data_IF_453991229415
#
_entry.id   IF_453991229415
#
_cell.length_a   1.000
_cell.length_b   1.000
_cell.length_c   1.000
_cell.angle_alpha   90.00
_cell.angle_beta   90.00
_cell.angle_gamma   90.00
#
_symmetry.space_group_name_H-M   'P 1'
#
loop_
_entity.id
_entity.type
_entity.pdbx_description
1 polymer ?
#
# COMPACT_ATOMS: atom_id res chain seq x y z
N UNK A 1 -10.10 -11.41 -11.94
CA UNK A 1 -9.73 -11.32 -10.63
C UNK A 1 -10.05 -12.30 -9.74
N UNK A 2 -9.44 -12.91 -8.53
CA UNK A 2 -9.68 -13.46 -7.53
C UNK A 2 -10.80 -12.70 -6.80
N UNK A 3 -11.96 -13.53 -6.24
CA UNK A 3 -12.81 -13.55 -5.56
C UNK A 3 -12.34 -13.73 -3.86
N UNK A 4 -12.76 -13.21 -3.14
CA UNK A 4 -12.36 -13.12 -1.43
C UNK A 4 -12.46 -14.42 -1.02
N UNK A 5 -13.34 -15.20 -1.39
CA UNK A 5 -13.89 -16.39 -0.15
C UNK A 5 -14.03 -17.35 -1.04
N UNK A 6 -13.27 -18.74 -0.98
CA UNK A 6 -13.54 -20.09 -1.56
C UNK A 6 -13.95 -21.47 -0.80
N UNK A 7 -14.86 -21.75 -0.90
CA UNK A 7 -15.12 -23.00 -0.30
C UNK A 7 -14.21 -24.16 -0.91
N UNK A 8 -13.36 -24.56 0.01
CA UNK A 8 -12.24 -25.90 -0.19
C UNK A 8 -13.28 -26.99 -0.60
N UNK A 9 -14.21 -27.08 -0.06
CA UNK A 9 -15.18 -28.56 -0.33
C UNK A 9 -15.87 -28.31 -1.79
N UNK A 10 -16.43 -27.18 -1.92
CA UNK A 10 -17.82 -26.98 -3.31
C UNK A 10 -17.06 -26.38 -4.62
N UNK A 11 -15.32 -25.52 -4.28
CA UNK A 11 -15.05 -24.97 -4.58
C UNK A 11 -16.24 -23.48 -5.07
N UNK A 12 -17.25 -23.20 -4.26
CA UNK A 12 -18.11 -22.07 -4.78
C UNK A 12 -17.49 -20.90 -4.05
N UNK A 13 -17.27 -19.72 -4.49
CA UNK A 13 -16.52 -18.42 -4.42
C UNK A 13 -17.83 -17.55 -4.40
N UNK A 14 -17.55 -16.89 -3.14
CA UNK A 14 -18.50 -15.91 -3.15
C UNK A 14 -17.46 -14.34 -2.63
N UNK A 15 -18.44 -13.57 -2.95
CA UNK A 15 -18.17 -12.42 -1.74
C UNK A 15 -18.85 -11.85 -0.92
N UNK A 16 -18.03 -11.08 0.29
CA UNK A 16 -18.86 -10.90 1.40
C UNK A 16 -20.25 -10.17 1.08
N UNK A 17 -20.92 -10.42 2.06
CA UNK A 17 -22.59 -9.38 1.73
C UNK A 17 -21.93 -8.02 1.79
N UNK A 18 -21.31 -7.97 2.40
CA UNK A 18 -21.11 -5.83 2.64
C UNK A 18 -19.98 -5.38 1.79
N UNK A 19 -19.51 -5.92 0.64
CA UNK A 19 -19.04 -5.28 -0.53
C UNK A 19 -18.65 -6.51 -1.41
N UNK A 20 -19.03 -5.72 -2.69
CA UNK A 20 -18.62 -6.65 -4.21
C UNK A 20 -17.17 -6.14 -4.90
N UNK A 21 -16.35 -5.69 -4.01
CA UNK A 21 -14.65 -5.25 -4.64
C UNK A 21 -13.89 -6.02 -4.14
N UNK A 22 -12.83 -6.43 -4.28
CA UNK A 22 -11.52 -7.44 -4.16
C UNK A 22 -10.87 -6.21 -3.44
N UNK A 23 -10.08 -6.23 -2.03
CA UNK A 23 -9.04 -5.49 -1.74
C UNK A 23 -7.70 -5.80 -2.57
N UNK A 24 -6.82 -4.53 -2.77
CA UNK A 24 -5.88 -4.29 -3.62
C UNK A 24 -4.43 -5.39 -3.11
N UNK A 25 -4.41 -5.88 -1.53
CA UNK A 25 -3.08 -6.23 -1.24
C UNK A 25 -3.31 -7.80 -0.80
N UNK A 26 -5.26 -8.07 -1.04
CA UNK A 26 -5.37 -9.52 -0.74
C UNK A 26 -5.33 -10.17 -2.56
N UNK A 27 -5.03 -9.16 -3.56
CA UNK A 27 -5.46 -10.33 -4.72
C UNK A 27 -3.94 -9.85 -5.20
N UNK A 28 -3.00 -8.83 -4.62
CA UNK A 28 -1.48 -9.20 -5.18
C UNK A 28 -0.60 -9.15 -3.77
N UNK A 29 -1.23 -10.26 -3.20
CA UNK A 29 0.23 -10.85 -2.22
C UNK A 29 -0.06 -11.86 -1.65
N UNK A 30 -0.47 -12.96 -3.08
CA UNK A 30 -0.27 -14.23 -3.47
C UNK A 30 0.99 -15.25 -4.38
N UNK A 31 1.39 -14.01 -5.40
CA UNK A 31 2.00 -14.43 -6.18
C UNK A 31 3.60 -14.96 -5.85
N UNK A 32 3.89 -14.43 -4.49
CA UNK A 32 5.38 -15.50 -4.14
C UNK A 32 5.15 -16.53 -3.81
N UNK A 33 4.40 -17.11 -2.66
CA UNK A 33 3.53 -18.75 -2.89
C UNK A 33 3.46 -19.26 -3.79
N UNK A 34 2.47 -18.17 -4.83
CA UNK A 34 1.90 -19.28 -6.46
C UNK A 34 2.80 -19.37 -7.12
N UNK A 35 3.73 -18.81 -7.47
CA UNK A 35 5.18 -18.99 -8.06
C UNK A 35 5.92 -20.17 -7.16
N UNK A 36 6.37 -20.41 -6.40
CA UNK A 36 6.87 -21.55 -5.28
C UNK A 36 6.51 -22.70 -5.42
N UNK A 37 5.18 -22.25 -5.18
CA UNK A 37 3.90 -23.92 -5.60
C UNK A 37 4.42 -24.16 -7.00
N UNK A 38 4.01 -23.32 -7.75
CA UNK A 38 4.26 -23.59 -9.58
C UNK A 38 5.41 -24.94 -9.67
N UNK A 39 6.55 -23.99 -9.10
CA UNK A 39 7.69 -24.97 -9.26
C UNK A 39 8.18 -26.02 -8.53
N UNK A 40 7.61 -26.01 -7.43
CA UNK A 40 7.49 -27.64 -6.52
C UNK A 40 6.55 -28.55 -7.15
N UNK A 41 5.28 -28.08 -7.99
CA UNK A 41 4.80 -29.14 -8.59
C UNK A 41 4.69 -29.44 -9.74
N UNK A 42 5.75 -28.65 -10.55
CA UNK A 42 5.82 -28.56 -11.66
C UNK A 42 4.81 -27.87 -12.63
N UNK A 43 4.13 -27.25 -12.60
CA UNK A 43 2.94 -26.57 -12.50
C UNK A 43 2.13 -25.46 -13.19
N UNK A 44 2.71 -24.53 -14.05
CA UNK A 44 2.68 -23.03 -14.13
C UNK A 44 1.64 -22.13 -14.05
N UNK A 45 0.58 -23.42 -14.05
CA UNK A 45 -0.62 -22.58 -13.96
C UNK A 45 -0.97 -21.45 -12.59
N UNK A 46 -0.52 -21.91 -11.34
CA UNK A 46 -0.21 -21.44 -10.25
C UNK A 46 0.24 -19.91 -10.25
N UNK A 47 1.43 -20.18 -11.09
CA UNK A 47 2.46 -18.65 -11.48
C UNK A 47 0.92 -17.83 -12.16
N UNK A 48 1.34 -18.55 -13.70
CA UNK A 48 0.67 -17.70 -14.28
C UNK A 48 -0.81 -16.84 -13.89
N UNK A 49 -1.62 -17.70 -13.29
CA UNK A 49 -3.23 -17.08 -12.99
C UNK A 49 -2.95 -15.69 -11.65
N UNK A 50 -1.56 -16.22 -10.83
CA UNK A 50 -1.69 -15.23 -9.71
C UNK A 50 -1.08 -14.06 -10.28
N UNK A 51 0.20 -13.96 -11.14
CA UNK A 51 0.83 -13.39 -12.11
C UNK A 51 0.35 -12.05 -12.64
N UNK A 52 -0.72 -12.77 -13.45
CA UNK A 52 -1.73 -11.81 -14.42
C UNK A 52 -2.62 -11.12 -13.68
N UNK A 53 -2.42 -10.88 -11.99
CA UNK A 53 -3.40 -9.94 -11.23
C UNK A 53 -2.19 -8.62 -11.40
N UNK A 54 -0.92 -9.10 -10.93
CA UNK A 54 0.44 -7.86 -10.69
C UNK A 54 0.53 -7.25 -12.17
N UNK A 55 0.34 -8.32 -13.80
CA UNK A 55 0.31 -7.14 -14.76
C UNK A 55 -1.21 -6.31 -14.94
N UNK A 56 -1.90 -7.27 -14.60
CA UNK A 56 -3.24 -6.33 -14.51
C UNK A 56 -3.02 -5.09 -13.65
N UNK A 57 -2.83 -5.20 -12.39
CA UNK A 57 -2.76 -3.78 -11.52
C UNK A 57 -1.55 -2.93 -11.88
N UNK A 58 -0.32 -3.83 -13.11
CA UNK A 58 0.61 -3.03 -13.51
C UNK A 58 0.29 -1.68 -14.75
N UNK A 59 -0.67 -2.33 -15.97
CA UNK A 59 -1.35 -1.42 -16.66
C UNK A 59 -2.16 -0.46 -16.58
N UNK A 60 -2.30 -0.45 -14.69
CA UNK A 60 -3.73 0.65 -14.35
C UNK A 60 -3.56 1.76 -14.57
N UNK A 61 -4.32 3.35 -14.50
CA UNK A 61 -4.08 4.33 -15.12
C UNK A 61 -3.06 4.97 -13.49
N UNK A 62 -3.78 4.30 -12.24
CA UNK A 62 -3.29 4.76 -11.02
C UNK A 62 -1.69 4.61 -10.67
N UNK A 63 -1.75 3.51 -11.40
CA UNK A 63 -0.29 2.60 -11.14
C UNK A 63 0.80 3.40 -11.91
N UNK A 64 0.73 3.24 -13.44
CA UNK A 64 1.29 4.03 -14.33
C UNK A 64 1.35 5.82 -14.08
N UNK A 65 0.14 6.15 -13.24
CA UNK A 65 0.79 7.52 -13.19
C UNK A 65 1.15 8.16 -12.00
N UNK A 66 0.99 7.60 -11.02
CA UNK A 66 1.31 7.49 -9.23
C UNK A 66 2.20 6.30 -9.09
N UNK A 67 1.87 5.26 -9.61
CA UNK A 67 2.42 4.17 -8.47
C UNK A 67 1.36 3.85 -7.18
N UNK A 68 0.45 4.37 -7.13
CA UNK A 68 -0.68 4.35 -5.99
C UNK A 68 -1.64 4.19 -5.96
N UNK A 69 -2.05 3.28 -6.23
CA UNK A 69 -4.21 2.44 -6.46
C UNK A 69 -4.60 2.53 -5.34
N UNK A 70 -5.90 3.52 -5.30
CA UNK A 70 -7.02 3.12 -4.74
C UNK A 70 -7.02 1.55 -4.06
N UNK A 71 -7.77 1.54 -2.63
CA UNK A 71 -7.63 -0.04 -1.85
C UNK A 71 -8.63 -0.96 -2.27
N UNK A 72 -9.41 -0.79 -2.92
CA UNK A 72 -10.44 -1.40 -3.88
C UNK A 72 -10.37 -1.60 -4.96
N UNK A 73 -10.44 -2.99 -5.94
CA UNK A 73 -10.79 -3.41 -7.09
C UNK A 73 -11.63 -4.39 -7.78
N UNK A 74 -12.92 -3.77 -8.37
CA UNK A 74 -13.54 -4.63 -9.10
C UNK A 74 -13.25 -5.56 -9.60
N UNK A 75 -14.24 -7.31 -9.28
CA UNK A 75 -13.14 -8.26 -9.88
C UNK A 75 -13.89 -8.74 -10.79
N UNK A 76 -15.42 -7.90 -11.50
CA UNK A 76 -15.56 -7.89 -12.45
C UNK A 76 -15.49 -6.90 -13.48
N UNK A 77 -14.94 -6.05 -13.79
CA UNK A 77 -14.30 -4.74 -15.07
C UNK A 77 -12.44 -5.13 -14.77
N UNK A 78 -12.33 -5.09 -13.27
CA UNK A 78 -10.57 -4.90 -12.79
C UNK A 78 -10.80 -4.07 -12.61
N UNK A 79 -11.53 -2.61 -12.18
CA UNK A 79 -10.83 -1.18 -12.51
C UNK A 79 -11.25 -0.86 -10.90
N UNK A 80 -9.81 -0.18 -10.34
CA UNK A 80 -10.23 0.67 -9.16
C UNK A 80 -11.18 1.43 -9.12
N UNK A 81 -11.74 1.38 -7.44
CA UNK A 81 -12.78 2.29 -7.09
C UNK A 81 -12.63 3.67 -6.98
N UNK A 82 -13.09 4.58 -7.91
CA UNK A 82 -12.55 5.97 -7.60
C UNK A 82 -14.16 7.01 -7.44
N UNK A 83 -14.26 8.06 -6.30
CA UNK A 83 -13.16 8.15 -5.45
C UNK A 83 -12.46 7.21 -4.83
N UNK A 84 -11.28 7.33 -4.41
CA UNK A 84 -10.67 6.07 -3.23
C UNK A 84 -9.78 6.67 -2.25
N UNK A 85 -9.16 5.77 -1.11
CA UNK A 85 -8.45 6.28 -0.29
C UNK A 85 -6.88 5.63 -0.78
N UNK A 86 -5.89 6.35 -0.86
CA UNK A 86 -4.42 5.91 -0.83
C UNK A 86 -3.88 5.81 0.65
N UNK A 87 -3.43 4.88 0.59
CA UNK A 87 -2.93 4.35 2.23
C UNK A 87 -1.68 3.34 1.67
N UNK A 88 -0.83 2.68 2.89
CA UNK A 88 0.04 2.10 2.47
C UNK A 88 -0.20 0.86 4.20
N UNK A 89 -1.64 1.15 4.60
CA UNK A 89 -1.62 0.70 5.30
C UNK A 89 -2.99 -0.86 5.25
N UNK A 90 -4.20 -0.92 5.75
CA UNK A 90 -5.05 -1.91 5.86
C UNK A 90 -5.18 -2.16 4.36
N UNK A 91 -5.23 -3.11 3.87
CA UNK A 91 -6.14 -3.55 2.08
C UNK A 91 -5.12 -3.04 0.91
N UNK A 92 -4.04 -2.27 1.18
CA UNK A 92 -3.11 -2.22 0.49
C UNK A 92 -1.29 -2.29 0.58
N UNK A 93 -0.88 -2.30 2.16
CA UNK A 93 0.10 -2.48 2.69
C UNK A 93 0.78 -3.42 1.25
N UNK A 94 0.78 -5.23 1.58
CA UNK A 94 1.50 -6.23 1.50
C UNK A 94 1.79 -6.02 -0.44
N UNK A 95 0.53 -5.27 -1.32
CA UNK A 95 1.09 -4.85 -2.52
C UNK A 95 2.42 -4.41 -2.70
N UNK A 96 2.45 -3.01 -2.15
CA UNK A 96 3.76 -2.53 -2.01
C UNK A 96 5.04 -3.36 -2.19
N UNK A 97 5.03 -4.30 -0.88
CA UNK A 97 5.87 -4.99 -0.21
C UNK A 97 6.37 -6.02 -1.31
N UNK A 98 5.02 -6.26 -1.82
CA UNK A 98 5.26 -7.94 -2.94
C UNK A 98 6.09 -7.49 -4.29
N UNK A 99 5.95 -6.00 -4.74
CA UNK A 99 6.52 -5.47 -6.19
C UNK A 99 7.79 -6.10 -5.65
N UNK A 100 8.32 -5.18 -4.32
CA UNK A 100 9.51 -5.34 -4.34
C UNK A 100 10.42 -6.48 -3.86
N UNK A 101 9.61 -7.59 -3.18
CA UNK A 101 9.67 -8.98 -2.82
C UNK A 101 9.93 -10.15 -4.59
N UNK A 102 8.95 -9.86 -5.03
CA UNK A 102 8.60 -10.54 -6.42
C UNK A 102 9.96 -9.86 -7.28
N UNK A 103 10.16 -9.10 -7.40
CA UNK A 103 11.34 -8.57 -8.28
C UNK A 103 13.11 -9.15 -7.55
N UNK A 104 13.01 -9.26 -6.35
CA UNK A 104 13.92 -10.22 -5.39
C UNK A 104 13.89 -11.53 -5.83
N UNK A 105 12.48 -12.10 -5.68
CA UNK A 105 12.29 -13.93 -6.26
C UNK A 105 12.77 -14.06 -7.24
N UNK A 106 12.34 -13.48 -8.04
CA UNK A 106 12.55 -13.71 -9.68
C UNK A 106 14.27 -13.27 -10.19
N UNK A 107 15.13 -13.05 -9.50
CA UNK A 107 16.38 -12.70 -9.21
C UNK A 107 16.61 -11.69 -10.18
N UNK A 108 15.79 -10.67 -9.76
CA UNK A 108 16.14 -9.40 -10.50
C UNK A 108 15.66 -8.86 -12.24
N UNK A 109 14.56 -9.78 -12.61
CA UNK A 109 14.58 -10.06 -13.52
C UNK A 109 13.41 -9.31 -14.68
N UNK A 110 12.73 -9.09 -14.00
CA UNK A 110 11.38 -8.42 -14.01
C UNK A 110 11.16 -6.91 -13.98
N UNK A 111 12.02 -6.24 -14.49
CA UNK A 111 12.57 -4.92 -14.68
C UNK A 111 10.94 -4.34 -13.75
N UNK A 112 9.98 -4.15 -14.67
CA UNK A 112 8.56 -3.25 -14.30
C UNK A 112 8.12 -3.59 -12.61
N UNK A 113 8.60 -4.47 -12.04
CA UNK A 113 7.80 -4.76 -10.50
C UNK A 113 8.44 -4.08 -9.94
N UNK A 114 10.47 -3.48 -10.36
CA UNK A 114 10.91 -2.75 -9.39
C UNK A 114 10.93 -0.88 -9.36
N UNK A 115 10.56 -0.73 -11.03
CA UNK A 115 9.77 0.61 -11.55
C UNK A 115 8.72 0.92 -10.83
N UNK A 116 7.76 0.12 -10.76
CA UNK A 116 6.56 0.15 -9.95
C UNK A 116 6.58 0.17 -8.69
N UNK A 117 7.29 -0.46 -7.93
CA UNK A 117 7.60 -0.35 -6.76
C UNK A 117 8.30 1.47 -5.81
N UNK A 118 9.75 1.36 -6.97
CA UNK A 118 9.86 2.76 -6.93
C UNK A 118 9.05 3.75 -7.06
N UNK A 119 8.00 3.71 -8.15
CA UNK A 119 7.24 5.00 -8.39
C UNK A 119 6.34 5.35 -7.39
N UNK A 120 5.58 4.21 -6.67
CA UNK A 120 5.10 3.47 -5.26
C UNK A 120 6.12 4.45 -3.97
N UNK A 121 7.14 3.95 -3.86
CA UNK A 121 8.02 4.87 -2.82
C UNK A 121 7.93 6.29 -3.14
N UNK A 122 8.54 6.74 -4.22
CA UNK A 122 8.50 7.88 -4.58
C UNK A 122 6.81 9.02 -4.52
N UNK A 123 5.91 8.59 -4.59
CA UNK A 123 4.46 8.96 -4.66
C UNK A 123 4.60 9.18 -2.82
N UNK A 124 4.54 8.01 -2.11
CA UNK A 124 4.51 7.90 -1.08
C UNK A 124 5.41 9.05 -0.17
N UNK A 125 6.47 9.11 -0.52
CA UNK A 125 7.41 10.09 0.01
C UNK A 125 6.82 11.78 -0.13
N UNK A 126 6.31 11.50 -1.52
CA UNK A 126 6.05 13.37 -1.68
C UNK A 126 5.13 13.64 -1.18
N UNK A 127 3.73 12.28 -0.81
CA UNK A 127 2.30 12.18 -1.00
C UNK A 127 1.87 12.30 0.88
N UNK A 128 2.49 11.09 1.54
CA UNK A 128 2.15 11.03 2.53
C UNK A 128 2.95 11.05 3.72
N UNK A 129 3.82 11.05 3.28
CA UNK A 129 5.37 11.57 4.52
C UNK A 129 5.35 12.53 5.04
N UNK A 130 4.82 12.79 6.70
CA UNK A 130 4.87 14.09 7.07
C UNK A 130 5.70 14.00 8.02
N UNK A 131 5.94 14.81 8.66
CA UNK A 131 6.74 15.11 9.82
C UNK A 131 5.57 15.70 10.72
N UNK A 132 5.65 15.09 12.55
CA UNK A 132 5.27 15.60 13.06
C UNK A 132 5.17 17.15 13.62
N UNK A 133 3.89 17.77 14.31
CA UNK A 133 4.58 19.16 14.94
C UNK A 133 5.86 19.22 15.66
N UNK A 134 6.24 18.44 16.00
CA UNK A 134 7.41 18.64 17.40
C UNK A 134 8.53 18.52 16.20
N UNK A 135 8.69 17.78 15.02
CA UNK A 135 9.37 17.64 13.94
C UNK A 135 10.61 16.61 14.28
N UNK A 136 10.15 15.82 15.48
CA UNK A 136 10.80 14.76 16.17
C UNK A 136 10.51 13.05 15.29
N UNK A 137 9.65 13.12 15.15
CA UNK A 137 8.60 11.95 14.17
C UNK A 137 8.18 12.06 13.04
N UNK A 138 7.80 11.68 12.36
CA UNK A 138 8.02 11.36 10.82
C UNK A 138 6.89 9.93 10.53
N UNK A 139 5.89 10.18 9.59
CA UNK A 139 5.02 9.05 9.53
C UNK A 139 4.54 9.01 8.21
N UNK A 140 3.61 7.84 7.94
CA UNK A 140 3.19 7.96 6.72
C UNK A 140 1.46 8.23 6.87
N UNK A 141 1.05 9.04 6.16
CA UNK A 141 -0.21 8.80 6.43
C UNK A 141 -1.24 8.59 5.51
N UNK A 142 -2.85 8.99 5.44
CA UNK A 142 -3.86 8.53 3.90
C UNK A 142 -4.01 9.78 3.44
N UNK A 143 -4.31 9.65 2.40
CA UNK A 143 -5.07 10.79 1.28
C UNK A 143 -6.44 9.76 0.37
N UNK A 144 -7.50 10.55 0.60
CA UNK A 144 -8.75 10.34 0.39
C UNK A 144 -9.09 11.28 -0.77
N UNK A 145 -9.50 11.00 -1.77
CA UNK A 145 -10.34 12.16 -2.73
C UNK A 145 -11.92 11.56 -2.49
N UNK A 146 -12.31 12.91 -1.99
CA UNK A 146 -13.82 13.23 -2.07
C UNK A 146 -14.53 13.26 -3.00
N UNK A 147 -15.89 12.87 -3.26
CA UNK A 147 -16.80 12.21 -4.35
C UNK A 147 -17.43 13.78 -4.44
N UNK A 148 -17.06 14.42 -3.77
CA UNK A 148 -18.22 15.39 -4.31
C UNK A 148 -17.51 16.69 -4.86
N UNK A 149 -15.85 17.27 -4.88
CA UNK A 149 -15.59 17.91 -5.26
C UNK A 149 -13.80 17.55 -5.58
N UNK A 150 -13.65 16.60 -5.44
CA UNK A 150 -12.78 16.19 -5.99
C UNK A 150 -11.67 16.34 -4.99
N UNK A 151 -11.60 16.64 -3.95
CA UNK A 151 -10.91 17.62 -2.93
C UNK A 151 -9.63 16.23 -2.19
N UNK A 152 -8.82 16.50 -2.61
CA UNK A 152 -7.63 15.71 -1.67
C UNK A 152 -7.25 16.10 -0.47
N UNK A 153 -7.75 14.92 0.19
CA UNK A 153 -7.41 15.08 1.87
C UNK A 153 -6.80 14.65 2.42
N UNK A 154 -5.72 15.15 3.25
CA UNK A 154 -4.46 14.13 3.92
C UNK A 154 -5.03 14.20 5.27
N UNK A 155 -4.94 12.51 5.92
CA UNK A 155 -5.74 12.02 7.32
C UNK A 155 -4.41 11.78 8.20
N UNK A 156 -3.56 12.51 8.94
CA UNK A 156 -2.35 11.87 10.00
C UNK A 156 -2.89 10.57 10.53
N UNK A 157 -3.84 9.70 10.10
CA UNK A 157 -3.50 8.67 10.37
C UNK A 157 -2.57 7.76 9.88
N UNK A 158 -2.04 6.66 10.88
CA UNK A 158 -1.47 5.62 10.24
C UNK A 158 -1.80 4.12 11.30
N UNK A 159 -2.39 3.13 10.18
CA UNK A 159 -2.00 1.96 11.12
C UNK A 159 -1.02 1.50 11.57
N UNK A 160 -1.07 0.55 12.45
CA UNK A 160 0.37 -0.44 12.74
C UNK A 160 0.74 -1.06 11.79
N UNK A 161 0.11 -1.64 10.93
CA UNK A 161 0.54 -2.24 9.54
C UNK A 161 1.57 -2.07 8.81
N UNK A 162 1.22 -0.62 8.70
CA UNK A 162 3.01 0.79 8.14
C UNK A 162 4.10 0.29 8.56
N UNK A 163 4.05 -0.12 9.35
CA UNK A 163 5.01 0.00 10.42
C UNK A 163 6.41 -1.23 9.72
N UNK A 164 5.58 -2.32 8.41
CA UNK A 164 6.08 -3.19 7.81
C UNK A 164 7.30 -2.36 6.68
N UNK A 165 6.23 -0.96 6.57
CA UNK A 165 6.78 -0.49 5.21
C UNK A 165 8.41 0.10 5.59
N UNK A 166 9.27 0.15 7.21
CA UNK A 166 10.67 0.64 7.43
C UNK A 166 11.15 -0.45 7.53
N UNK A 167 10.84 -2.02 7.31
CA UNK A 167 11.55 -2.93 6.70
C UNK A 167 12.04 -3.04 5.39
N UNK A 168 10.61 -3.04 4.57
CA UNK A 168 10.73 -2.49 3.24
C UNK A 168 11.74 -2.18 2.22
N UNK A 169 11.72 -0.67 2.92
CA UNK A 169 12.73 -0.03 2.25
C UNK A 169 13.84 -0.02 2.73
N UNK A 170 14.74 -0.76 3.75
CA UNK A 170 15.81 -0.95 4.31
C UNK A 170 15.63 -2.22 3.57
N UNK A 171 15.32 -3.44 3.10
CA UNK A 171 15.54 -4.37 2.62
C UNK A 171 15.94 -3.77 0.82
N UNK A 172 15.35 -2.63 0.22
CA UNK A 172 15.27 -2.39 -1.13
C UNK A 172 16.75 -1.58 -1.11
N UNK A 173 16.76 -1.04 -0.05
CA UNK A 173 17.80 0.08 -0.11
C UNK A 173 19.35 -1.11 -0.34
N UNK A 174 19.02 -2.37 0.90
CA UNK A 174 20.38 -3.73 0.23
C UNK A 174 20.07 -3.87 -1.12
N UNK A 175 19.57 -3.66 -1.87
CA UNK A 175 19.40 -4.39 -2.74
C UNK A 175 19.30 -3.51 -4.22
N UNK A 176 20.17 -2.16 -3.81
CA UNK A 176 20.30 -0.98 -4.92
C UNK A 176 19.19 0.26 -4.83
N UNK A 177 18.35 0.23 -4.11
CA UNK A 177 17.03 1.62 -3.68
C UNK A 177 18.01 2.47 -3.36
N UNK A 178 17.84 3.65 -3.88
CA UNK A 178 17.93 4.53 -3.40
C UNK A 178 18.06 4.93 -1.72
N UNK A 179 19.45 5.89 -1.37
CA UNK A 179 19.76 5.83 0.19
C UNK A 179 18.48 6.44 0.69
N UNK A 180 17.90 7.15 0.38
CA UNK A 180 16.59 8.08 1.24
C UNK A 180 15.75 6.99 1.49
N UNK A 181 15.39 5.89 0.75
CA UNK A 181 14.58 4.82 1.47
C UNK A 181 15.40 4.29 2.77
N UNK A 182 16.36 4.31 3.26
CA UNK A 182 16.81 3.87 4.44
C UNK A 182 16.97 5.01 5.51
N UNK A 183 17.18 6.47 5.15
CA UNK A 183 16.76 7.39 5.33
C UNK A 183 15.32 7.15 6.42
N UNK A 184 14.17 7.00 5.33
CA UNK A 184 12.73 6.94 5.58
C UNK A 184 12.66 5.64 6.67
N UNK A 185 13.16 5.03 6.33
CA UNK A 185 13.19 3.70 7.04
C UNK A 185 13.51 3.77 8.58
N UNK A 186 14.94 4.53 8.80
CA UNK A 186 15.04 4.75 9.93
C UNK A 186 14.07 5.86 10.83
N UNK A 187 13.73 6.84 9.85
CA UNK A 187 12.67 7.66 10.95
C UNK A 187 11.28 7.18 10.68
N UNK A 188 10.82 6.02 10.29
CA UNK A 188 9.72 5.54 10.10
C UNK A 188 10.05 4.14 11.61
N UNK A 189 11.24 4.27 11.72
CA UNK A 189 11.13 2.84 12.65
C UNK A 189 11.34 3.71 14.10
N UNK A 190 11.58 4.96 14.00
CA UNK A 190 11.54 5.37 15.53
C UNK A 190 9.95 6.22 15.44
N UNK A 191 9.27 6.33 14.68
CA UNK A 191 7.57 6.88 14.57
C UNK A 191 7.21 5.55 15.48
N UNK A 192 7.99 3.99 14.76
CA UNK A 192 6.87 2.60 14.98
C UNK A 192 7.38 2.44 16.43
N UNK A 193 8.42 2.76 17.06
CA UNK A 193 9.36 2.45 18.14
C UNK A 193 7.94 3.61 19.32
N UNK A 194 8.19 4.24 19.30
CA UNK A 194 7.35 5.71 19.64
C UNK A 194 5.90 5.01 20.14
N UNK A 195 5.25 4.72 19.13
CA UNK A 195 4.03 4.50 19.13
C UNK A 195 3.66 3.28 20.22
N UNK A 196 4.96 2.35 20.87
CA UNK A 196 4.94 1.47 21.78
C UNK A 196 5.36 2.03 22.97
N UNK A 197 5.60 3.53 23.11
CA UNK A 197 6.49 4.50 24.58
C UNK A 197 5.20 4.64 25.25
N UNK A 198 4.52 3.62 25.62
CA UNK A 198 2.96 3.95 26.79
C UNK A 198 3.14 2.68 27.67
N UNK A 199 2.58 2.95 29.08
CA UNK A 199 2.94 2.51 30.30
C UNK A 199 2.35 0.44 29.75
N UNK A 200 1.72 0.13 28.69
CA UNK A 200 1.78 -1.57 28.25
C UNK A 200 3.00 -1.88 27.67
N UNK A 201 3.55 -0.82 26.93
CA UNK A 201 4.50 -1.04 26.07
C UNK A 201 4.10 -1.88 24.66
N UNK A 202 3.20 -1.45 24.66
CA UNK A 202 2.43 -2.16 23.03
C UNK A 202 1.54 -0.98 21.98
N UNK A 203 2.20 -1.37 21.12
CA UNK A 203 1.63 -0.36 19.73
C UNK A 203 -0.08 -0.14 19.86
N UNK A 204 -0.60 0.66 19.69
CA UNK A 204 -2.11 0.84 19.70
C UNK A 204 -2.37 0.20 17.87
N UNK A 205 -3.57 -0.36 17.37
CA UNK A 205 -3.64 -0.74 15.90
C UNK A 205 -3.63 0.36 15.16
N UNK A 206 -4.33 1.66 15.32
CA UNK A 206 -4.36 2.99 14.75
C UNK A 206 -3.64 3.76 15.70
N UNK A 207 -2.68 5.04 14.97
CA UNK A 207 -2.15 6.02 15.92
C UNK A 207 -2.37 7.50 14.24
N UNK A 208 -2.97 8.61 15.62
CA UNK A 208 -3.37 9.55 15.10
C UNK A 208 -2.18 10.72 15.26
N UNK A 209 -1.54 11.68 14.34
CA UNK A 209 -0.62 12.42 14.56
C UNK A 209 -1.02 14.40 14.43
N UNK A 210 -0.21 14.95 14.92
CA UNK A 210 -0.13 16.26 15.38
C UNK A 210 0.59 16.51 14.03
N UNK A 211 -0.20 17.51 12.69
CA UNK A 211 0.69 18.48 11.69
C UNK A 211 0.31 19.44 11.87
N UNK A 212 1.65 20.28 11.00
CA UNK A 212 1.33 21.70 11.10
C UNK A 212 0.41 21.91 10.24
N UNK A 213 -0.92 22.50 10.25
CA UNK A 213 -1.56 22.72 9.25
C UNK A 213 -0.91 23.70 8.25
N UNK A 214 -0.91 24.05 7.44
CA UNK A 214 -0.09 24.76 6.17
C UNK A 214 -1.71 25.87 5.80
N UNK A 215 -1.89 26.76 6.19
CA UNK A 215 -2.70 28.64 6.20
C UNK A 215 -3.36 28.15 4.72
N UNK A 216 -2.70 27.21 3.43
CA UNK A 216 -3.91 27.63 2.47
C UNK A 216 -4.73 26.55 2.59
N UNK A 217 -4.95 25.88 4.00
CA UNK A 217 -6.37 25.24 3.63
C UNK A 217 -7.26 25.98 4.40
N UNK A 218 -7.06 27.05 5.34
CA UNK A 218 -8.05 27.89 5.83
C UNK A 218 -8.67 28.96 4.72
N UNK A 219 -8.37 29.00 3.50
CA UNK A 219 -8.81 30.26 2.77
C UNK A 219 -10.26 29.16 2.34
N UNK A 220 -10.44 28.14 2.36
CA UNK A 220 -11.80 27.50 2.01
C UNK A 220 -12.83 27.28 3.24
N UNK A 221 -12.60 27.54 4.01
CA UNK A 221 -13.79 27.47 5.19
C UNK A 221 -14.30 29.06 5.77
N UNK A 222 -13.69 30.09 5.24
CA UNK A 222 -13.76 31.21 5.85
C UNK A 222 -14.63 32.03 5.09
N UNK A 223 -15.10 31.70 3.62
CA UNK A 223 -16.08 32.54 2.68
C UNK A 223 -17.78 31.97 2.55
N UNK A 224 -18.13 31.46 3.85
CA UNK A 224 -19.75 31.54 4.19
C UNK A 224 -20.05 32.19 5.26
N UNK A 225 -19.80 33.83 5.37
CA UNK A 225 -20.47 34.20 6.30
C UNK A 225 -21.17 35.05 5.11
#
# INVERSE_FOLDING_TARGET
MNLFDVNLRTGSRQQPSWSVDSSLAEIASLQLEFRDLARLVENDTYETLSFRVSEHIHDQPCNKQFGLCPMFISPTDGRFREPGTLTFGARADSYYEYLLKQWLQTGKTIDWLEKDYRRAMDSMQNKLWKGTVSGKLYFVGEQTTESTNSLIKFSPKMDHLVCFLAGTLALGTQHGMPSIHLEIAKNLSQTCQAMYENPTGLGPEIAWFNIVENEENKKTTDNDG
#
